data_IF_259734029780
#
_entry.id   IF_259734029780
#
_cell.length_a   1.000
_cell.length_b   1.000
_cell.length_c   1.000
_cell.angle_alpha   90.00
_cell.angle_beta   90.00
_cell.angle_gamma   90.00
#
_symmetry.space_group_name_H-M   'P 1'
#
loop_
_entity.id
_entity.type
_entity.pdbx_description
1 polymer ?
#
# COMPACT_ATOMS: atom_id res chain seq x y z
N UNK A 1 -10.50 -6.78 79.76
CA UNK A 1 -11.03 -7.10 78.08
C UNK A 1 -9.58 -6.70 77.92
N UNK A 2 -8.77 -7.39 77.15
CA UNK A 2 -7.65 -7.28 76.18
C UNK A 2 -7.27 -6.85 74.52
N UNK A 3 -7.35 -5.77 74.25
CA UNK A 3 -6.99 -5.79 72.75
C UNK A 3 -5.85 -4.95 72.40
N UNK A 4 -4.82 -6.47 72.43
CA UNK A 4 -3.43 -5.79 71.16
C UNK A 4 -3.90 -6.37 69.90
N UNK A 5 -3.61 -5.57 68.73
CA UNK A 5 -3.02 -5.54 67.48
C UNK A 5 -3.00 -4.15 66.68
N UNK A 6 -1.62 -4.00 66.63
CA UNK A 6 -1.01 -4.28 65.61
C UNK A 6 -1.57 -3.81 64.84
N UNK A 7 -0.33 -2.68 63.72
CA UNK A 7 -0.32 -1.39 62.57
C UNK A 7 -0.10 -3.29 61.71
N UNK A 8 -0.90 -3.05 60.65
CA UNK A 8 0.08 -3.79 58.81
C UNK A 8 -0.07 -3.10 57.90
N UNK A 9 1.02 -2.25 57.38
CA UNK A 9 0.95 -1.56 56.89
C UNK A 9 1.31 -2.70 55.73
N UNK A 10 0.54 -2.50 54.91
CA UNK A 10 1.42 -3.40 53.37
C UNK A 10 0.86 -2.99 52.29
N UNK A 11 2.03 -2.16 51.19
CA UNK A 11 1.79 -1.37 50.37
C UNK A 11 1.73 -1.83 49.60
N UNK A 12 0.56 -1.17 48.62
CA UNK A 12 -0.31 -2.28 47.67
C UNK A 12 0.21 -1.94 46.40
N UNK A 13 1.68 -3.14 45.84
CA UNK A 13 2.41 -2.44 44.89
C UNK A 13 1.79 -2.68 43.58
N UNK A 14 0.91 -1.64 42.93
CA UNK A 14 0.29 -1.60 41.29
C UNK A 14 1.26 -1.65 40.43
N UNK A 15 1.37 -2.86 40.59
CA UNK A 15 2.12 -3.15 38.84
C UNK A 15 0.89 -3.22 37.92
N UNK A 16 0.89 -2.06 37.21
CA UNK A 16 -0.06 -1.64 36.04
C UNK A 16 0.77 -2.48 35.39
N UNK A 17 -0.10 -3.91 34.65
CA UNK A 17 0.50 -4.48 33.56
C UNK A 17 0.47 -3.36 32.15
N UNK A 18 1.40 -2.97 32.07
CA UNK A 18 1.68 -2.18 30.78
C UNK A 18 1.50 -3.44 29.72
N UNK A 19 0.55 -3.63 29.24
CA UNK A 19 0.93 -5.19 28.48
C UNK A 19 1.28 -4.36 27.12
N UNK A 20 2.53 -4.40 27.03
CA UNK A 20 3.50 -4.13 26.01
C UNK A 20 2.51 -4.83 24.89
N UNK A 21 2.05 -4.52 24.10
CA UNK A 21 1.35 -5.04 23.00
C UNK A 21 2.48 -4.99 22.33
N UNK A 22 2.88 -5.78 21.63
CA UNK A 22 3.99 -6.71 20.77
C UNK A 22 3.32 -5.87 19.30
N UNK A 23 4.16 -5.20 19.04
CA UNK A 23 3.87 -4.59 17.84
C UNK A 23 4.72 -5.10 16.99
N UNK A 24 3.58 -6.16 16.33
CA UNK A 24 4.36 -7.39 15.28
C UNK A 24 5.18 -6.44 14.17
N UNK A 25 6.48 -6.65 14.56
CA UNK A 25 6.95 -6.41 13.18
C UNK A 25 6.55 -7.09 12.15
N UNK A 26 5.33 -6.55 11.32
CA UNK A 26 4.95 -7.04 10.17
C UNK A 26 6.23 -6.55 9.16
N UNK A 27 6.83 -7.29 8.44
CA UNK A 27 8.25 -7.41 7.82
C UNK A 27 6.93 -6.61 6.57
N UNK A 28 7.63 -5.39 5.64
CA UNK A 28 6.95 -4.69 5.04
C UNK A 28 6.61 -6.21 3.37
N UNK A 29 5.64 -5.70 2.79
CA UNK A 29 5.65 -7.02 1.88
C UNK A 29 6.92 -6.47 0.25
N UNK A 30 6.95 -7.28 0.21
CA UNK A 30 7.96 -7.65 -1.26
C UNK A 30 7.82 -6.48 -2.22
N UNK A 31 8.72 -5.68 -2.41
CA UNK A 31 8.42 -4.83 -3.75
C UNK A 31 8.42 -5.53 -5.01
N UNK A 32 7.51 -5.51 -5.65
CA UNK A 32 7.74 -6.31 -7.25
C UNK A 32 8.90 -6.83 -7.97
N UNK A 33 9.88 -5.44 -7.98
CA UNK A 33 10.98 -5.56 -8.86
C UNK A 33 12.07 -4.51 -7.95
N UNK A 34 13.09 -4.40 -7.80
CA UNK A 34 14.11 -3.14 -7.12
C UNK A 34 14.70 -2.81 -8.48
N UNK A 35 15.40 -1.74 -7.67
CA UNK A 35 16.00 -0.48 -8.85
C UNK A 35 17.25 -1.53 -9.63
N UNK A 36 18.01 -1.54 -10.57
CA UNK A 36 19.14 -2.05 -10.95
C UNK A 36 20.08 -1.63 -9.72
N UNK A 37 21.42 -2.09 -10.03
CA UNK A 37 22.27 -1.66 -8.75
C UNK A 37 22.95 -0.48 -9.37
N UNK A 38 23.55 0.15 -7.67
CA UNK A 38 23.77 1.86 -8.44
C UNK A 38 24.87 1.48 -9.27
N UNK A 39 24.70 2.52 -10.09
CA UNK A 39 25.80 2.98 -11.70
C UNK A 39 27.03 3.42 -10.81
N UNK A 40 28.17 2.90 -11.03
CA UNK A 40 29.26 3.10 -11.08
C UNK A 40 30.38 4.49 -11.75
N UNK A 41 29.28 4.36 -13.19
CA UNK A 41 30.17 5.40 -14.10
C UNK A 41 28.78 6.00 -14.82
N UNK A 42 29.11 7.26 -15.66
CA UNK A 42 27.84 7.96 -16.31
C UNK A 42 27.95 7.64 -17.44
N UNK A 43 26.87 7.41 -18.68
CA UNK A 43 25.81 8.76 -18.01
C UNK A 43 24.76 8.39 -16.86
N UNK A 44 24.44 8.79 -15.95
CA UNK A 44 23.26 8.89 -14.87
C UNK A 44 22.44 9.17 -15.00
N UNK A 45 20.71 8.56 -15.06
CA UNK A 45 19.82 8.92 -15.54
C UNK A 45 18.78 9.81 -13.94
N UNK A 46 19.64 10.63 -13.48
CA UNK A 46 19.19 10.62 -11.66
C UNK A 46 18.18 11.73 -12.15
N UNK A 47 18.11 12.85 -13.14
CA UNK A 47 17.13 13.87 -13.37
C UNK A 47 16.30 13.52 -13.86
N UNK A 48 16.34 12.42 -15.15
CA UNK A 48 14.94 11.90 -15.61
C UNK A 48 14.30 10.90 -14.78
N UNK A 49 15.05 10.27 -13.69
CA UNK A 49 14.41 9.42 -13.11
C UNK A 49 13.55 10.20 -11.90
N UNK A 50 14.08 11.44 -11.09
CA UNK A 50 13.25 12.01 -10.32
C UNK A 50 12.13 13.00 -11.06
N UNK A 51 12.14 13.42 -12.16
CA UNK A 51 10.79 14.21 -12.87
C UNK A 51 9.91 13.56 -13.36
N UNK A 52 10.02 11.99 -14.00
CA UNK A 52 8.99 10.85 -14.15
C UNK A 52 8.64 10.31 -12.74
N UNK A 53 9.50 10.13 -11.96
CA UNK A 53 8.97 9.66 -10.50
C UNK A 53 8.30 11.26 -9.71
N UNK A 54 8.67 11.83 -9.67
CA UNK A 54 7.56 12.86 -9.40
C UNK A 54 6.22 13.59 -9.93
N UNK A 55 6.22 13.56 -11.12
CA UNK A 55 5.34 13.92 -12.19
C UNK A 55 4.24 12.88 -11.68
N UNK A 56 4.41 11.69 -11.47
CA UNK A 56 3.48 10.47 -11.04
C UNK A 56 2.93 10.57 -9.79
N UNK A 57 4.08 10.98 -9.06
CA UNK A 57 3.88 11.00 -7.61
C UNK A 57 2.49 12.41 -6.82
N UNK A 58 2.82 13.30 -8.00
CA UNK A 58 2.20 14.11 -7.88
C UNK A 58 0.58 14.20 -8.36
N UNK A 59 0.62 13.16 -9.71
CA UNK A 59 -0.45 12.75 -9.88
C UNK A 59 -1.77 12.17 -8.66
N UNK A 60 -0.61 11.07 -8.08
CA UNK A 60 -1.46 9.94 -7.44
C UNK A 60 -1.37 10.94 -6.09
N UNK A 61 -0.76 11.71 -5.42
CA UNK A 61 -0.89 12.49 -4.13
C UNK A 61 -1.46 13.49 -3.94
N UNK A 62 -2.91 13.43 -4.44
CA UNK A 62 -3.48 14.40 -4.41
C UNK A 62 -4.63 14.72 -3.00
N UNK A 63 -4.58 14.01 -2.56
CA UNK A 63 -5.24 13.55 -1.28
C UNK A 63 -6.75 13.13 -1.66
N UNK A 64 -7.22 12.56 -2.66
CA UNK A 64 -8.35 11.83 -2.90
C UNK A 64 -8.22 10.04 -2.75
N UNK A 65 -9.15 9.94 -3.20
CA UNK A 65 -8.68 8.16 -2.76
C UNK A 65 -8.62 7.83 -3.83
N UNK A 66 -7.00 6.76 -4.48
CA UNK A 66 -6.53 6.23 -4.99
C UNK A 66 -7.41 6.02 -6.20
N UNK A 67 -7.32 6.56 -7.27
CA UNK A 67 -8.21 6.04 -8.80
C UNK A 67 -7.68 4.57 -9.22
N UNK A 68 -8.49 3.40 -8.42
CA UNK A 68 -8.17 2.28 -8.55
C UNK A 68 -9.62 1.35 -9.40
N UNK A 69 -9.21 -0.03 -9.91
CA UNK A 69 -10.81 -0.61 -10.58
C UNK A 69 -10.41 -0.47 -11.88
N UNK A 70 -11.07 -1.23 -12.59
CA UNK A 70 -11.39 -1.32 -14.40
C UNK A 70 -11.69 -0.05 -14.78
N UNK A 71 -12.45 1.27 -14.58
CA UNK A 71 -12.56 2.48 -14.49
C UNK A 71 -11.29 3.29 -14.57
N UNK A 72 -10.42 2.57 -13.94
CA UNK A 72 -9.27 3.78 -14.01
C UNK A 72 -7.89 3.08 -14.15
N UNK A 73 -8.43 2.31 -15.41
CA UNK A 73 -7.09 1.48 -16.38
C UNK A 73 -6.05 2.65 -16.58
N UNK A 74 -6.02 3.81 -16.86
CA UNK A 74 -5.28 5.34 -17.34
C UNK A 74 -4.09 5.27 -16.45
N UNK A 75 -4.87 5.37 -14.96
CA UNK A 75 -4.03 5.31 -14.31
C UNK A 75 -2.93 4.23 -13.51
N UNK A 76 -3.26 3.50 -13.52
CA UNK A 76 -2.77 2.12 -13.56
C UNK A 76 -1.60 1.90 -14.91
N UNK A 77 -1.59 1.80 -15.84
CA UNK A 77 -1.22 2.19 -17.07
C UNK A 77 -0.23 2.74 -16.89
N UNK A 78 -0.26 4.29 -16.99
CA UNK A 78 0.34 5.55 -16.29
C UNK A 78 1.63 4.76 -15.38
N UNK A 79 1.09 4.48 -13.76
CA UNK A 79 1.64 4.37 -12.66
C UNK A 79 2.76 2.67 -13.41
N UNK A 80 2.40 2.08 -13.57
CA UNK A 80 3.07 1.02 -14.32
C UNK A 80 4.28 0.72 -15.63
N UNK A 81 3.59 2.03 -16.46
CA UNK A 81 4.73 2.29 -17.10
C UNK A 81 5.77 3.23 -16.59
N UNK A 82 5.41 3.96 -16.18
CA UNK A 82 6.38 4.65 -15.48
C UNK A 82 7.40 4.01 -14.17
N UNK A 83 6.51 2.93 -13.13
CA UNK A 83 7.42 1.76 -12.65
C UNK A 83 8.62 1.33 -13.46
N UNK A 84 7.84 0.23 -14.44
CA UNK A 84 8.62 -0.22 -15.18
C UNK A 84 10.02 0.34 -15.85
N UNK A 85 9.78 1.66 -16.32
CA UNK A 85 10.74 2.28 -16.90
C UNK A 85 11.85 2.92 -15.67
N UNK A 86 11.58 3.35 -14.84
CA UNK A 86 12.18 3.60 -13.21
C UNK A 86 13.11 2.41 -13.11
N UNK A 87 12.46 1.20 -12.66
CA UNK A 87 13.44 0.40 -12.25
C UNK A 87 14.92 -0.15 -13.16
N UNK A 88 14.92 0.61 -14.73
CA UNK A 88 15.93 -0.11 -15.39
C UNK A 88 17.06 1.41 -15.52
N UNK A 89 16.40 2.81 -15.15
CA UNK A 89 17.46 3.88 -15.41
C UNK A 89 18.63 3.31 -14.11
N UNK A 90 19.94 4.15 -14.95
CA UNK A 90 20.98 3.96 -14.07
C UNK A 90 21.38 5.38 -13.24
N UNK A 91 21.16 4.55 -11.99
CA UNK A 91 21.23 5.78 -11.01
C UNK A 91 22.26 6.13 -10.26
N UNK A 92 23.17 6.88 -10.26
CA UNK A 92 23.76 7.52 -9.33
C UNK A 92 23.78 6.80 -8.13
N UNK A 93 25.32 6.33 -7.45
CA UNK A 93 25.59 5.90 -5.85
C UNK A 93 24.98 6.92 -4.85
N UNK A 94 25.15 8.33 -5.31
CA UNK A 94 24.39 8.87 -4.39
C UNK A 94 23.23 9.18 -4.35
N UNK A 95 22.09 9.43 -5.78
CA UNK A 95 21.07 9.48 -5.35
C UNK A 95 20.05 7.88 -5.38
N UNK A 96 20.93 6.99 -4.87
CA UNK A 96 20.45 5.76 -5.39
C UNK A 96 19.09 5.66 -3.56
N UNK A 97 19.60 5.62 -2.68
CA UNK A 97 19.34 5.63 -1.30
C UNK A 97 17.42 5.97 -1.87
N UNK A 98 17.73 7.69 -2.20
CA UNK A 98 16.60 8.03 -2.42
C UNK A 98 15.36 7.71 -3.37
N UNK A 99 16.25 7.08 -4.55
CA UNK A 99 15.76 6.42 -5.70
C UNK A 99 14.74 5.50 -5.18
N UNK A 100 15.49 4.25 -4.55
CA UNK A 100 14.83 3.01 -3.96
C UNK A 100 13.59 3.56 -2.90
N UNK A 101 13.91 4.37 -2.13
CA UNK A 101 12.54 4.77 -1.37
C UNK A 101 11.03 4.90 -2.53
N UNK A 102 11.89 6.05 -3.12
CA UNK A 102 10.45 6.39 -4.06
C UNK A 102 9.86 5.40 -4.98
N UNK A 103 11.10 4.28 -5.41
CA UNK A 103 10.74 3.28 -6.18
C UNK A 103 10.01 2.43 -5.07
N UNK A 104 10.27 2.03 -4.10
CA UNK A 104 9.74 1.11 -3.39
C UNK A 104 7.95 2.11 -3.14
N UNK A 105 8.09 2.92 -3.04
CA UNK A 105 6.50 4.12 -2.99
C UNK A 105 5.68 3.64 -4.04
N UNK A 106 6.48 3.38 -5.27
CA UNK A 106 5.79 3.33 -6.36
C UNK A 106 5.10 1.85 -6.66
N UNK A 107 6.10 1.17 -6.52
CA UNK A 107 5.80 -0.51 -6.24
C UNK A 107 4.44 -0.79 -5.43
N UNK A 108 4.30 -0.20 -4.30
CA UNK A 108 3.18 -0.89 -3.29
C UNK A 108 2.00 -0.14 -3.49
N UNK A 109 1.54 1.23 -4.15
CA UNK A 109 1.20 1.89 -5.05
C UNK A 109 0.04 1.22 -6.19
N UNK A 110 0.87 0.78 -6.45
CA UNK A 110 0.90 -0.35 -8.47
C UNK A 110 0.41 -1.24 -7.73
N UNK A 111 0.78 -2.80 -7.02
CA UNK A 111 0.42 -3.70 -6.45
C UNK A 111 -1.11 -3.44 -5.32
N UNK A 112 -1.05 -2.50 -4.91
CA UNK A 112 -2.50 -1.92 -3.77
C UNK A 112 -3.67 -1.91 -5.43
N UNK A 113 -3.24 -0.85 -6.77
CA UNK A 113 -3.99 -1.27 -7.52
C UNK A 113 -4.73 -2.34 -8.16
N UNK A 114 -3.37 -3.44 -8.28
CA UNK A 114 -3.51 -4.24 -9.10
C UNK A 114 -4.39 -5.25 -8.13
N UNK A 115 -3.98 -5.21 -7.03
CA UNK A 115 -4.48 -6.35 -5.73
C UNK A 115 -6.76 -6.13 -5.99
N UNK A 116 -6.35 -4.33 -6.14
CA UNK A 116 -8.09 -3.81 -6.07
C UNK A 116 -8.69 -4.17 -7.32
N UNK A 117 -8.17 -4.28 -8.57
CA UNK A 117 -8.34 -4.47 -9.66
C UNK A 117 -9.04 -6.17 -9.63
N UNK A 118 -8.34 -7.07 -8.88
CA UNK A 118 -8.80 -8.48 -8.42
C UNK A 118 -9.75 -8.45 -7.61
N UNK A 119 -9.39 -7.62 -6.48
CA UNK A 119 -10.82 -7.79 -5.36
C UNK A 119 -12.47 -7.39 -6.51
N UNK A 120 -12.30 -6.27 -7.21
CA UNK A 120 -13.49 -5.90 -7.94
C UNK A 120 -13.84 -6.89 -8.69
N UNK A 121 -13.03 -7.64 -9.76
CA UNK A 121 -12.76 -9.09 -10.60
C UNK A 121 -13.95 -10.07 -9.88
N UNK A 122 -13.30 -10.08 -8.32
CA UNK A 122 -14.11 -11.51 -7.79
C UNK A 122 -15.52 -11.04 -7.48
N UNK A 123 -15.70 -9.93 -6.71
CA UNK A 123 -17.22 -9.25 -6.75
C UNK A 123 -18.23 -9.28 -7.18
N UNK A 124 -17.75 -9.05 -8.45
CA UNK A 124 -18.55 -9.29 -10.00
C UNK A 124 -18.32 -10.34 -10.81
N UNK A 125 -18.00 -11.70 -9.85
CA UNK A 125 -18.06 -13.46 -10.93
C UNK A 125 -19.29 -13.78 -9.84
N UNK A 126 -20.19 -14.02 -11.15
CA UNK A 126 -21.12 -14.82 -10.13
C UNK A 126 -20.48 -16.25 -10.50
N UNK A 127 -20.79 -17.15 -9.41
CA UNK A 127 -20.53 -18.33 -8.69
C UNK A 127 -21.94 -19.01 -8.11
N UNK A 128 -22.24 -20.05 -8.14
CA UNK A 128 -23.42 -21.01 -7.28
C UNK A 128 -22.60 -21.74 -6.20
N UNK A 129 -21.34 -21.69 -6.16
CA UNK A 129 -20.11 -22.50 -5.27
C UNK A 129 -19.72 -21.34 -4.75
N UNK A 130 -19.63 -21.09 -3.19
CA UNK A 130 -18.64 -19.72 -2.64
C UNK A 130 -17.22 -20.29 -3.12
N UNK A 131 -16.45 -19.50 -3.65
CA UNK A 131 -15.37 -19.55 -4.49
C UNK A 131 -13.94 -18.93 -3.54
N UNK A 132 -13.96 -18.47 -2.42
CA UNK A 132 -13.71 -17.83 -1.50
C UNK A 132 -13.08 -16.43 -2.06
N UNK A 133 -13.68 -15.49 -2.01
CA UNK A 133 -13.48 -13.54 -1.97
C UNK A 133 -12.07 -13.07 -1.93
N UNK A 134 -11.83 -12.96 -2.39
CA UNK A 134 -10.13 -11.93 -2.25
C UNK A 134 -10.98 -11.14 -1.14
N UNK A 135 -10.68 -10.88 0.38
CA UNK A 135 -10.77 -10.36 1.63
C UNK A 135 -10.70 -8.95 0.81
N UNK A 136 -11.18 -7.86 0.96
CA UNK A 136 -10.70 -6.46 1.11
C UNK A 136 -9.55 -6.22 1.74
N UNK A 137 -9.52 -6.63 3.39
CA UNK A 137 -8.44 -6.87 3.98
C UNK A 137 -7.01 -6.68 3.76
N UNK A 138 -7.18 -7.89 2.08
CA UNK A 138 -6.14 -8.29 1.97
C UNK A 138 -5.04 -7.20 1.18
N UNK A 139 -5.72 -5.99 1.05
CA UNK A 139 -5.17 -4.49 0.49
C UNK A 139 -4.38 -3.98 1.74
N UNK A 140 -5.18 -3.74 2.58
CA UNK A 140 -4.56 -3.08 3.38
C UNK A 140 -3.09 -3.29 3.83
N UNK A 141 -2.51 -4.42 3.73
CA UNK A 141 -1.10 -4.09 3.95
C UNK A 141 0.05 -3.35 3.33
N UNK A 142 -0.54 -3.63 2.17
CA UNK A 142 -0.03 -2.69 0.58
C UNK A 142 0.07 -0.92 0.65
N UNK A 143 -1.28 -0.83 1.22
CA UNK A 143 -1.76 0.69 1.25
C UNK A 143 -0.62 0.99 2.74
N UNK A 144 -0.52 0.26 3.66
CA UNK A 144 0.28 0.96 4.67
C UNK A 144 1.88 0.70 4.73
N UNK A 145 2.17 -0.26 3.88
CA UNK A 145 3.43 -0.44 3.30
C UNK A 145 3.53 0.74 2.62
N UNK A 146 3.35 1.41 1.57
CA UNK A 146 2.83 2.62 0.62
C UNK A 146 3.08 4.02 1.53
N UNK A 147 1.82 3.60 2.67
CA UNK A 147 1.77 4.94 3.68
C UNK A 147 3.38 5.07 4.32
N UNK A 148 3.92 4.38 5.13
CA UNK A 148 4.79 4.06 5.49
C UNK A 148 6.25 4.48 4.92
N UNK A 149 6.09 4.46 3.73
CA UNK A 149 7.03 4.78 2.86
C UNK A 149 6.83 6.53 2.81
N UNK A 150 5.37 6.32 2.18
CA UNK A 150 5.20 8.13 2.14
C UNK A 150 5.57 9.00 3.39
N UNK A 151 5.36 8.50 4.80
CA UNK A 151 6.07 9.42 5.70
C UNK A 151 7.42 9.95 6.05
N UNK A 152 8.10 8.63 4.90
CA UNK A 152 9.71 8.94 4.74
C UNK A 152 9.87 10.61 3.76
N UNK A 153 9.52 9.98 2.18
CA UNK A 153 9.55 10.62 1.46
C UNK A 153 9.11 12.12 1.15
N UNK A 154 7.76 12.23 2.24
CA UNK A 154 6.94 13.46 1.59
C UNK A 154 7.36 14.89 1.94
N UNK A 155 8.01 14.93 2.61
CA UNK A 155 9.06 16.43 2.99
C UNK A 155 9.45 16.71 1.14
N UNK A 156 10.03 15.49 0.11
CA UNK A 156 10.71 16.77 -0.65
C UNK A 156 9.14 17.15 -1.55
N UNK A 157 8.07 16.81 -1.37
CA UNK A 157 6.83 16.61 -2.24
C UNK A 157 6.01 17.60 -1.55
N UNK A 158 5.86 19.11 -1.58
CA UNK A 158 5.75 20.05 -1.14
C UNK A 158 4.02 20.54 -1.80
N UNK A 159 3.17 20.34 -0.70
CA UNK A 159 1.86 20.62 -1.21
C UNK A 159 1.00 19.17 -2.11
N UNK A 160 1.80 18.26 -2.20
CA UNK A 160 1.23 16.56 -2.29
C UNK A 160 0.42 15.91 -0.80
N UNK A 161 -0.40 15.62 -1.23
CA UNK A 161 -0.79 14.58 -0.07
C UNK A 161 -1.96 13.22 -0.44
N UNK A 162 -0.82 12.36 0.88
CA UNK A 162 -1.26 10.79 0.45
C UNK A 162 -2.40 10.52 -0.01
N UNK A 163 -2.48 9.61 -0.94
CA UNK A 163 -3.99 9.24 -1.09
C UNK A 163 -4.71 8.29 -0.04
N UNK A 164 -5.73 8.59 -0.32
CA UNK A 164 -6.65 6.94 0.30
C UNK A 164 -7.25 5.78 0.34
N UNK A 165 -6.65 5.10 1.41
CA UNK A 165 -7.68 3.99 0.86
C UNK A 165 -8.82 4.00 -0.38
N UNK A 166 -8.49 2.77 -1.30
CA UNK A 166 -9.80 2.41 -2.15
C UNK A 166 -10.94 1.83 -1.41
N UNK A 167 -12.42 2.34 -1.68
CA UNK A 167 -13.46 2.28 -0.81
C UNK A 167 -13.84 0.45 -1.01
N UNK A 168 -14.14 -0.26 0.16
CA UNK A 168 -14.67 -1.50 -0.04
C UNK A 168 -15.80 -1.70 -1.08
N UNK A 169 -16.12 -2.46 -1.92
CA UNK A 169 -17.11 -2.30 -2.64
C UNK A 169 -18.17 -4.02 -2.33
N UNK A 170 -19.51 -3.85 -2.14
CA UNK A 170 -20.15 -5.13 -1.82
C UNK A 170 -20.07 -6.28 -3.07
N UNK A 171 -20.77 -7.65 -2.98
CA UNK A 171 -21.07 -8.09 -4.09
C UNK A 171 -22.05 -7.53 -4.63
N UNK A 172 -21.55 -7.61 -6.31
CA UNK A 172 -22.67 -7.29 -7.37
C UNK A 172 -24.06 -7.80 -6.68
N UNK A 173 -24.99 -7.12 -6.66
CA UNK A 173 -26.50 -7.45 -6.78
C UNK A 173 -27.16 -7.70 -8.07
N UNK A 174 -27.10 -9.42 -8.19
CA UNK A 174 -27.85 -9.19 -9.71
C UNK A 174 -28.89 -9.48 -9.33
N UNK A 175 -29.72 -8.49 -10.56
CA UNK A 175 -31.44 -8.95 -10.22
C UNK A 175 -31.86 -9.68 -11.42
N UNK A 176 -32.78 -10.46 -11.08
CA UNK A 176 -33.26 -11.65 -11.76
C UNK A 176 -33.87 -10.83 -13.54
N UNK A 177 -32.70 -11.17 -14.11
CA UNK A 177 -32.59 -10.59 -16.01
C UNK A 177 -31.52 -10.29 -16.13
N UNK A 178 -30.41 -10.05 -15.78
CA UNK A 178 -28.62 -9.42 -15.88
C UNK A 178 -28.49 -10.49 -15.88
N UNK A 179 -28.51 -11.60 -16.46
CA UNK A 179 -27.58 -12.89 -16.72
C UNK A 179 -26.63 -12.74 -17.86
N UNK A 180 -25.41 -12.79 -17.67
CA UNK A 180 -24.55 -13.05 -18.91
C UNK A 180 -25.01 -13.93 -19.83
N UNK A 181 -25.52 -13.62 -20.69
CA UNK A 181 -25.89 -15.14 -21.84
C UNK A 181 -25.12 -16.04 -22.32
N UNK A 182 -24.50 -16.89 -21.63
CA UNK A 182 -23.72 -18.01 -21.86
C UNK A 182 -24.22 -18.62 -23.35
N UNK A 183 -23.60 -17.09 -24.46
CA UNK A 183 -23.91 -17.99 -26.03
C UNK A 183 -23.57 -19.21 -26.03
N UNK A 184 -24.71 -20.35 -26.70
CA UNK A 184 -24.23 -21.50 -26.93
C UNK A 184 -24.41 -20.92 -28.22
N UNK A 185 -23.04 -21.43 -28.84
CA UNK A 185 -21.97 -21.54 -30.00
C UNK A 185 -22.87 -22.92 -30.08
#
# INVERSE_FOLDING_TARGET
>A
MSRKLVLFISGLLIISLISTGSADMTTLPQVQLPLAPPAQEAPFDDDEFFDRANTTIYTICNGQTLPVGKMNTAVHDSLAGTYYTLIRMNISQEQYPQAEEILSFLSYTLTLSEKYQDYESEQNKFSPVDMGITPYEDLVPWYDAAAGVWKKISKEFPGAKMYGMPSSIGPKNWTLGEFPVVGTS
#
